data_IF_946500550438
#
_entry.id   IF_946500550438
#
_cell.length_a   1.000
_cell.length_b   1.000
_cell.length_c   1.000
_cell.angle_alpha   90.00
_cell.angle_beta   90.00
_cell.angle_gamma   90.00
#
_symmetry.space_group_name_H-M   'P 1'
#
loop_
_entity.id
_entity.type
_entity.pdbx_description
1 polymer ?
#
# COMPACT_ATOMS: atom_id res chain seq x y z
N UNK A 1 -2.22 -2.65 18.46
CA UNK A 1 -2.46 -4.20 18.00
C UNK A 1 -1.94 -4.16 17.23
N UNK A 2 -1.98 -5.09 15.95
CA UNK A 2 -1.35 -5.84 14.95
C UNK A 2 -1.81 -6.95 14.30
N UNK A 3 -2.32 -6.61 13.23
CA UNK A 3 -2.99 -7.75 11.97
C UNK A 3 -1.81 -8.08 10.64
N UNK A 4 -1.74 -9.19 10.63
CA UNK A 4 -0.74 -9.96 9.62
C UNK A 4 -0.70 -11.03 8.90
N UNK A 5 -1.38 -11.43 7.77
CA UNK A 5 -1.66 -12.57 7.29
C UNK A 5 -0.83 -13.98 7.23
N UNK A 6 0.84 -13.39 6.87
CA UNK A 6 1.54 -14.50 7.19
C UNK A 6 1.78 -15.29 8.76
N UNK A 7 1.74 -16.11 8.86
CA UNK A 7 1.85 -17.02 10.65
C UNK A 7 3.16 -16.51 11.12
N UNK A 8 4.10 -16.63 9.95
CA UNK A 8 5.66 -16.78 10.53
C UNK A 8 5.61 -14.82 11.05
N UNK A 9 5.17 -14.28 10.53
CA UNK A 9 5.42 -12.53 10.84
C UNK A 9 4.82 -12.32 11.93
N UNK A 10 3.94 -12.83 12.14
CA UNK A 10 2.67 -12.96 13.19
C UNK A 10 3.90 -13.13 14.82
N UNK A 11 4.42 -14.59 14.64
CA UNK A 11 5.46 -15.61 15.52
C UNK A 11 6.29 -14.62 16.11
N UNK A 12 6.71 -13.54 14.50
CA UNK A 12 7.83 -12.72 14.98
C UNK A 12 7.67 -11.42 15.78
N UNK A 13 6.14 -10.63 15.47
CA UNK A 13 5.68 -9.61 16.19
C UNK A 13 5.74 -10.12 17.32
N UNK A 14 5.32 -11.67 18.00
CA UNK A 14 5.06 -11.79 19.42
C UNK A 14 6.73 -12.59 20.13
N UNK A 15 7.38 -12.19 19.10
CA UNK A 15 8.40 -12.44 20.14
C UNK A 15 9.01 -11.33 20.37
N UNK A 16 9.65 -10.15 19.07
CA UNK A 16 9.99 -9.26 19.42
C UNK A 16 9.39 -7.92 20.13
N UNK A 17 8.00 -8.40 19.96
CA UNK A 17 7.28 -7.20 20.65
C UNK A 17 5.77 -7.69 21.65
N UNK A 18 6.61 -8.33 22.62
CA UNK A 18 5.51 -9.34 23.52
C UNK A 18 4.23 -8.22 23.67
N UNK A 19 4.63 -7.24 24.00
CA UNK A 19 3.00 -6.08 24.30
C UNK A 19 2.15 -5.61 23.52
N UNK A 20 2.32 -6.08 22.10
CA UNK A 20 1.37 -5.71 21.04
C UNK A 20 0.17 -7.38 20.44
N UNK A 21 -0.75 -6.70 20.55
CA UNK A 21 -1.93 -7.75 20.74
C UNK A 21 -2.12 -7.84 19.00
N UNK A 22 -1.49 -9.58 18.52
CA UNK A 22 -1.40 -9.80 16.93
C UNK A 22 -2.01 -10.80 16.68
N UNK A 23 -2.51 -10.72 15.49
CA UNK A 23 -3.52 -11.47 14.85
C UNK A 23 -3.20 -12.20 13.52
N UNK A 24 -3.38 -13.34 13.71
CA UNK A 24 -3.17 -13.92 11.89
C UNK A 24 -4.66 -13.94 11.27
N UNK A 25 -4.70 -12.99 10.73
CA UNK A 25 -5.90 -12.33 9.47
C UNK A 25 -5.74 -11.36 8.70
N UNK A 26 -6.65 -11.88 7.47
CA UNK A 26 -6.57 -10.61 6.71
C UNK A 26 -6.92 -9.12 7.28
N UNK A 27 -6.36 -8.37 6.52
CA UNK A 27 -7.14 -6.91 7.00
C UNK A 27 -8.40 -6.75 6.34
N UNK A 28 -8.53 -7.57 4.97
CA UNK A 28 -10.06 -7.27 4.98
C UNK A 28 -10.94 -8.31 5.60
N UNK A 29 -10.67 -8.73 6.54
CA UNK A 29 -11.72 -9.70 7.54
C UNK A 29 -11.45 -9.23 8.92
N UNK A 30 -11.32 -7.85 9.08
CA UNK A 30 -11.18 -6.86 10.77
C UNK A 30 -12.13 -7.54 11.66
N UNK A 31 -13.87 -7.87 11.05
CA UNK A 31 -14.85 -7.84 11.49
C UNK A 31 -14.44 -9.83 12.08
N UNK A 32 -13.94 -10.56 12.04
CA UNK A 32 -13.82 -11.29 12.47
C UNK A 32 -13.02 -11.47 13.44
N UNK A 33 -12.04 -10.64 13.89
CA UNK A 33 -11.99 -9.98 15.45
C UNK A 33 -12.68 -9.38 16.46
N UNK A 34 -13.70 -9.08 16.03
CA UNK A 34 -14.87 -8.49 16.87
C UNK A 34 -14.43 -6.75 17.85
N UNK A 35 -13.33 -6.71 16.94
CA UNK A 35 -12.76 -5.08 17.44
C UNK A 35 -13.36 -3.80 16.81
N UNK A 36 -14.79 -4.06 16.64
CA UNK A 36 -15.43 -2.61 16.38
C UNK A 36 -15.43 -1.42 17.60
N UNK A 37 -15.09 -0.53 16.69
CA UNK A 37 -14.95 0.64 17.68
C UNK A 37 -14.01 0.50 18.87
N UNK A 38 -12.93 -0.09 18.68
CA UNK A 38 -11.81 -0.25 19.51
C UNK A 38 -10.82 0.65 19.47
N UNK A 39 -10.23 1.66 18.11
CA UNK A 39 -9.19 2.19 17.77
C UNK A 39 -9.17 3.54 17.30
N UNK A 40 -8.64 4.76 17.61
CA UNK A 40 -8.48 5.69 17.45
C UNK A 40 -7.47 5.99 16.55
N UNK A 41 -6.98 4.78 16.07
CA UNK A 41 -5.98 4.95 14.74
C UNK A 41 -5.74 3.76 14.26
N UNK A 42 -5.63 3.55 12.98
CA UNK A 42 -5.36 2.71 12.13
C UNK A 42 -4.17 3.63 11.31
N UNK A 43 -3.25 2.31 11.12
CA UNK A 43 -1.90 2.64 9.94
C UNK A 43 -2.18 1.20 9.15
N UNK A 44 -2.16 1.32 7.82
CA UNK A 44 -1.96 0.33 6.65
C UNK A 44 -0.39 1.09 5.80
N UNK A 45 0.54 0.37 5.64
CA UNK A 45 2.07 0.74 5.38
C UNK A 45 2.06 -0.77 3.91
N UNK A 46 1.88 -0.31 3.06
CA UNK A 46 2.38 -0.54 1.67
C UNK A 46 1.42 -2.39 1.66
N UNK A 47 0.26 -2.18 1.97
CA UNK A 47 -0.83 -3.48 1.98
C UNK A 47 -2.27 -2.68 1.14
N UNK A 48 -2.54 -1.85 1.07
CA UNK A 48 -3.75 -1.52 1.00
C UNK A 48 -4.25 -1.58 -0.58
N UNK A 49 -3.00 -1.37 -1.41
CA UNK A 49 -2.97 -1.00 -3.24
C UNK A 49 -3.06 -2.41 -3.28
N UNK A 50 -3.00 -3.54 -2.32
CA UNK A 50 -3.20 -4.95 -3.69
C UNK A 50 -4.30 -5.46 -3.03
N UNK A 51 -5.62 -4.89 -2.70
CA UNK A 51 -6.60 -4.98 -2.65
C UNK A 51 -7.81 -3.92 -3.21
N UNK A 52 -8.89 -4.28 -3.44
CA UNK A 52 -10.04 -3.23 -3.40
C UNK A 52 -10.06 -2.12 -2.54
N UNK A 53 -10.33 -1.00 -2.87
CA UNK A 53 -9.78 0.33 -1.83
C UNK A 53 -11.31 0.02 -1.00
N UNK A 54 -12.55 -0.03 -1.84
CA UNK A 54 -13.78 -0.26 -0.83
C UNK A 54 -13.93 -1.22 0.10
N UNK A 55 -13.50 -2.33 -0.37
CA UNK A 55 -13.05 -3.69 0.42
C UNK A 55 -12.23 -3.66 1.74
N UNK A 56 -10.94 -2.85 1.31
CA UNK A 56 -9.88 -2.34 2.64
C UNK A 56 -11.10 -1.47 3.40
N UNK A 57 -11.23 -0.64 3.07
CA UNK A 57 -12.20 0.93 3.49
C UNK A 57 -13.13 0.11 4.64
N UNK A 58 -14.26 -0.51 3.67
CA UNK A 58 -15.31 -1.79 4.56
C UNK A 58 -14.82 -2.68 5.71
N UNK A 59 -13.22 -2.36 5.64
CA UNK A 59 -13.23 -3.67 6.71
C UNK A 59 -13.02 -2.60 8.16
N UNK A 60 -11.74 -1.33 7.40
CA UNK A 60 -11.23 -0.63 8.66
C UNK A 60 -11.85 -0.21 9.39
N UNK A 61 -13.43 0.77 8.70
CA UNK A 61 -13.99 1.54 8.96
C UNK A 61 -14.64 1.40 10.02
N UNK A 62 -15.26 -0.40 10.64
CA UNK A 62 -15.59 -0.80 11.66
C UNK A 62 -14.97 -0.80 12.65
N UNK A 63 -13.71 -0.56 12.59
CA UNK A 63 -13.05 -0.99 14.12
C UNK A 63 -12.22 0.32 13.97
N UNK A 64 -12.47 1.63 13.62
CA UNK A 64 -12.20 2.94 13.80
C UNK A 64 -13.35 3.37 14.85
N UNK A 65 -13.11 4.00 15.85
CA UNK A 65 -13.68 4.87 16.75
C UNK A 65 -14.52 6.20 15.85
N UNK A 66 -15.49 6.75 15.96
CA UNK A 66 -15.95 8.18 15.35
C UNK A 66 -14.64 9.22 15.72
N UNK A 67 -14.41 10.08 14.71
CA UNK A 67 -13.51 10.83 14.47
C UNK A 67 -12.15 9.94 15.12
N UNK A 68 -11.81 8.89 14.60
CA UNK A 68 -10.96 7.92 14.53
C UNK A 68 -9.82 8.64 13.39
N UNK A 69 -8.58 8.42 13.26
CA UNK A 69 -7.68 8.47 12.11
C UNK A 69 -7.52 7.15 11.18
N UNK A 70 -7.47 7.06 9.91
CA UNK A 70 -6.82 6.10 8.97
C UNK A 70 -6.02 6.94 8.36
N UNK A 71 -4.74 6.30 8.08
CA UNK A 71 -3.67 6.63 7.09
C UNK A 71 -3.37 5.30 6.77
N UNK A 72 -3.12 5.56 5.13
CA UNK A 72 -2.99 4.26 4.73
C UNK A 72 -1.94 4.95 3.45
N UNK A 73 -0.95 3.83 3.09
CA UNK A 73 -0.46 3.91 1.68
C UNK A 73 -1.12 3.45 0.13
N UNK A 74 -0.75 4.08 -0.60
CA UNK A 74 -1.22 3.74 -1.78
C UNK A 74 -0.66 3.99 -3.20
N UNK A 75 -0.88 3.19 -4.34
CA UNK A 75 -0.71 3.45 -5.82
C UNK A 75 -1.62 3.76 -6.34
N UNK A 76 -1.54 4.90 -6.65
CA UNK A 76 -2.47 5.90 -7.24
C UNK A 76 -2.07 6.29 -9.15
N UNK A 77 -2.57 6.39 -9.72
CA UNK A 77 -2.85 6.89 -11.66
C UNK A 77 -2.46 8.18 -11.21
N UNK A 78 -1.26 8.73 -11.86
CA UNK A 78 -1.46 9.79 -12.11
C UNK A 78 -2.38 10.94 -13.25
N UNK A 79 -2.62 12.19 -13.71
CA UNK A 79 -3.31 12.41 -14.29
C UNK A 79 -3.05 12.09 -16.01
N UNK A 80 -1.67 12.03 -16.36
CA UNK A 80 -1.19 11.88 -17.07
C UNK A 80 -1.33 10.37 -17.47
N UNK A 81 -2.04 9.33 -17.07
CA UNK A 81 -2.21 8.11 -17.55
C UNK A 81 -3.50 8.18 -18.59
N UNK A 82 -4.20 8.69 -18.39
CA UNK A 82 -5.42 8.66 -19.10
C UNK A 82 -4.79 9.34 -21.17
N UNK A 83 -3.53 9.97 -20.88
CA UNK A 83 -3.46 10.30 -22.13
C UNK A 83 -2.10 9.16 -22.82
N UNK A 84 -2.05 8.44 -21.97
CA UNK A 84 -1.22 6.77 -22.46
C UNK A 84 -1.67 6.43 -23.40
N UNK A 85 -0.69 6.08 -24.47
CA UNK A 85 -0.89 5.45 -25.20
C UNK A 85 -1.39 3.64 -25.30
N UNK A 86 -2.53 2.83 -25.79
CA UNK A 86 -2.84 1.57 -25.60
C UNK A 86 -1.72 0.49 -25.23
N UNK A 87 -0.53 0.58 -26.31
CA UNK A 87 0.45 -0.14 -25.72
C UNK A 87 1.29 0.23 -24.35
N UNK A 88 1.62 1.44 -23.98
CA UNK A 88 1.98 1.88 -22.79
C UNK A 88 0.70 1.33 -21.42
N UNK A 89 -0.36 1.59 -21.79
CA UNK A 89 -1.43 0.64 -20.49
C UNK A 89 -0.98 -0.48 -20.14
N UNK A 90 -0.98 -1.59 -21.49
CA UNK A 90 -0.86 -2.43 -21.30
C UNK A 90 0.80 -3.37 -21.00
N UNK A 91 1.64 -1.92 -20.69
CA UNK A 91 2.97 -2.73 -20.09
C UNK A 91 3.20 -2.64 -19.10
N UNK A 92 1.71 -1.55 -18.66
CA UNK A 92 2.25 -1.06 -16.94
C UNK A 92 1.02 -2.23 -16.38
N UNK A 93 0.27 -2.66 -17.04
CA UNK A 93 -0.58 -3.99 -16.52
C UNK A 93 0.56 -4.88 -15.89
N UNK A 94 1.23 -5.61 -16.86
CA UNK A 94 2.00 -6.77 -16.82
C UNK A 94 3.13 -6.08 -15.67
N UNK A 95 3.74 -5.06 -15.77
CA UNK A 95 4.74 -4.62 -14.89
C UNK A 95 4.06 -4.17 -13.42
N UNK A 96 2.89 -3.90 -13.17
CA UNK A 96 2.48 -4.04 -11.72
C UNK A 96 1.94 -5.04 -11.09
N UNK A 97 1.18 -5.99 -12.43
CA UNK A 97 0.81 -7.31 -12.33
C UNK A 97 2.17 -8.38 -11.75
N UNK A 98 3.30 -8.02 -11.76
CA UNK A 98 4.56 -8.82 -11.76
C UNK A 98 5.14 -8.32 -10.08
N UNK A 99 4.47 -7.42 -9.66
CA UNK A 99 4.99 -7.10 -8.68
C UNK A 99 3.11 -7.35 -7.31
N UNK A 100 2.43 -7.97 -7.73
CA UNK A 100 1.36 -8.48 -7.04
C UNK A 100 0.09 -7.12 -7.15
N UNK A 101 0.37 -6.27 -7.49
CA UNK A 101 -0.98 -4.94 -8.14
C UNK A 101 -1.59 -5.43 -8.98
N UNK A 102 -3.19 -5.33 -8.54
CA UNK A 102 -4.13 -4.95 -9.61
C UNK A 102 -4.16 -3.76 -10.43
N UNK A 103 -3.84 -3.54 -11.22
CA UNK A 103 -3.96 -2.44 -12.21
C UNK A 103 -4.99 -2.02 -11.97
N UNK A 104 -6.46 -2.71 -12.13
CA UNK A 104 -7.91 -2.08 -11.95
C UNK A 104 -8.33 -1.50 -10.32
N UNK A 105 -7.23 -1.91 -9.42
CA UNK A 105 -7.39 -1.60 -8.29
C UNK A 105 -6.88 -0.16 -7.67
N UNK A 106 -6.03 0.32 -8.79
CA UNK A 106 -5.57 1.99 -8.92
C UNK A 106 -6.67 2.76 -9.33
N UNK A 107 -7.02 3.74 -8.54
CA UNK A 107 -7.87 4.99 -8.84
C UNK A 107 -6.89 6.40 -8.91
N UNK A 108 -7.57 7.17 -10.08
CA UNK A 108 -7.01 8.63 -9.87
C UNK A 108 -7.56 9.40 -8.43
N UNK A 109 -6.92 10.60 -8.17
CA UNK A 109 -6.91 11.42 -7.34
C UNK A 109 -8.79 11.53 -6.94
N UNK A 110 -9.36 12.13 -8.17
CA UNK A 110 -10.76 12.17 -8.09
C UNK A 110 -11.74 10.89 -7.82
N UNK A 111 -11.04 10.06 -8.07
CA UNK A 111 -12.10 8.82 -7.71
C UNK A 111 -11.37 8.21 -6.27
N UNK A 112 -10.17 8.47 -5.84
CA UNK A 112 -10.05 8.20 -4.59
C UNK A 112 -10.93 9.10 -3.78
N UNK A 113 -10.29 10.36 -3.84
CA UNK A 113 -11.24 11.30 -2.28
C UNK A 113 -12.39 10.97 -2.43
N UNK A 114 -13.69 10.27 -3.75
CA UNK A 114 -14.79 10.08 -3.46
C UNK A 114 -15.00 8.91 -3.00
N UNK A 115 -14.32 7.97 -2.94
CA UNK A 115 -14.85 6.60 -2.69
C UNK A 115 -14.58 6.56 -1.27
N UNK A 116 -13.44 7.28 -0.30
CA UNK A 116 -13.36 7.90 0.69
C UNK A 116 -14.51 8.36 1.12
N UNK A 117 -14.68 9.73 1.07
CA UNK A 117 -15.86 10.44 1.18
C UNK A 117 -17.12 9.18 1.06
N UNK A 118 -17.75 8.57 0.24
CA UNK A 118 -18.76 7.67 0.46
C UNK A 118 -18.63 6.61 0.98
N UNK A 119 -17.15 6.16 1.77
CA UNK A 119 -17.14 5.50 2.93
C UNK A 119 -17.24 5.89 4.18
N UNK A 120 -17.74 7.40 4.59
CA UNK A 120 -17.30 7.85 5.48
C UNK A 120 -16.23 8.51 6.36
N UNK A 121 -15.25 8.45 5.27
CA UNK A 121 -13.96 9.77 5.92
C UNK A 121 -14.02 11.00 5.20
N UNK A 122 -13.99 11.90 5.71
CA UNK A 122 -13.68 13.06 6.02
C UNK A 122 -12.35 13.73 6.33
N UNK A 123 -12.15 14.94 6.18
CA UNK A 123 -10.59 15.97 6.32
C UNK A 123 -9.45 14.96 5.68
N UNK A 124 -9.30 14.44 4.31
CA UNK A 124 -8.88 13.93 3.62
C UNK A 124 -7.38 14.56 3.12
N UNK A 125 -6.30 14.14 3.69
CA UNK A 125 -4.67 14.77 3.33
C UNK A 125 -4.29 13.71 2.44
N UNK A 126 -3.47 14.07 1.31
CA UNK A 126 -2.97 13.27 0.37
C UNK A 126 -1.75 14.24 0.12
N UNK A 127 -0.53 12.94 0.50
CA UNK A 127 0.88 13.87 0.26
C UNK A 127 1.50 12.33 -0.60
N UNK A 128 2.45 13.16 -1.32
CA UNK A 128 3.01 12.28 -2.77
C UNK A 128 4.41 11.91 -1.89
N UNK A 129 4.66 10.45 -1.86
CA UNK A 129 5.83 9.86 -1.25
C UNK A 129 6.50 9.28 -2.75
N UNK A 130 6.54 9.40 -3.67
CA UNK A 130 7.11 8.86 -4.98
C UNK A 130 8.50 9.03 -4.79
N UNK A 131 8.71 9.94 -4.83
CA UNK A 131 10.84 10.34 -4.53
C UNK A 131 11.06 9.42 -3.06
N UNK A 132 11.25 10.28 -2.43
CA UNK A 132 11.96 9.02 -1.13
C UNK A 132 11.54 7.60 -1.29
N UNK A 133 10.06 6.85 -1.47
CA UNK A 133 9.53 5.74 -1.49
C UNK A 133 10.12 4.96 -3.06
N UNK A 134 9.56 5.34 -3.71
CA UNK A 134 9.92 4.78 -5.43
C UNK A 134 11.42 4.87 -6.15
N UNK A 135 11.74 6.34 -6.05
CA UNK A 135 13.07 6.53 -6.05
C UNK A 135 14.37 6.26 -5.01
N UNK A 136 14.24 6.90 -3.75
CA UNK A 136 14.99 6.09 -2.58
C UNK A 136 15.15 5.15 -2.77
N UNK A 137 13.97 4.13 -3.01
CA UNK A 137 14.23 2.36 -2.74
C UNK A 137 14.77 1.78 -3.49
N UNK A 138 15.01 2.07 -4.66
CA UNK A 138 15.73 1.90 -6.22
C UNK A 138 17.38 2.47 -5.99
N UNK A 139 17.44 3.46 -5.61
CA UNK A 139 18.65 4.09 -4.96
C UNK A 139 19.58 3.01 -4.21
N UNK A 140 18.95 3.20 -2.90
CA UNK A 140 19.04 2.20 -2.14
C UNK A 140 20.01 1.01 -2.15
N UNK A 141 18.74 -0.11 -3.38
CA UNK A 141 19.41 -1.32 -3.67
C UNK A 141 20.45 -1.29 -4.26
N UNK A 142 20.34 -0.57 -5.44
CA UNK A 142 21.56 -0.37 -6.57
C UNK A 142 22.72 0.00 -5.63
N UNK A 143 23.23 0.98 -5.13
CA UNK A 143 23.98 1.08 -4.14
C UNK A 143 24.89 -0.41 -2.86
N UNK A 144 23.70 -0.75 -3.01
CA UNK A 144 23.93 -2.20 -1.67
C UNK A 144 24.62 -3.16 -2.91
N UNK A 145 24.02 -3.21 -3.98
CA UNK A 145 24.59 -4.48 -4.76
C UNK A 145 25.94 -4.58 -5.59
N UNK A 146 26.53 -3.05 -5.88
CA UNK A 146 27.48 -2.97 -6.16
C UNK A 146 28.71 -3.83 -5.08
N UNK A 147 29.02 -5.29 -5.29
CA UNK A 147 30.26 -6.18 -4.93
C UNK A 147 29.88 -7.17 -4.28
N UNK A 148 28.47 -8.00 -4.68
CA UNK A 148 27.89 -9.11 -4.60
C UNK A 148 27.86 -10.31 -5.36
N UNK A 149 28.89 -11.52 -5.50
CA UNK A 149 28.67 -12.20 -5.93
C UNK A 149 27.68 -13.55 -5.93
N UNK A 150 26.96 -13.29 -5.48
CA UNK A 150 26.20 -14.84 -5.59
C UNK A 150 24.61 -14.87 -5.89
N UNK A 151 24.63 -15.83 -6.87
CA UNK A 151 22.94 -16.01 -7.07
C UNK A 151 22.09 -16.25 -5.85
N UNK A 152 21.57 -15.11 -5.62
CA UNK A 152 20.29 -15.00 -4.34
C UNK A 152 18.62 -14.76 -5.11
N UNK A 153 17.88 -16.16 -5.10
CA UNK A 153 16.79 -15.51 -5.97
C UNK A 153 15.85 -14.65 -5.35
N UNK A 154 16.20 -14.36 -3.42
CA UNK A 154 15.29 -13.16 -2.96
C UNK A 154 15.82 -12.23 -3.56
N UNK A 155 17.38 -11.67 -3.53
CA UNK A 155 18.52 -10.27 -3.94
C UNK A 155 17.63 -10.02 -5.57
N UNK A 156 17.30 -11.19 -6.84
CA UNK A 156 17.61 -11.33 -7.62
C UNK A 156 15.60 -10.36 -7.66
N UNK A 157 14.89 -10.74 -7.05
CA UNK A 157 13.39 -10.27 -6.54
C UNK A 157 13.26 -8.58 -6.17
N UNK A 158 14.40 -8.26 -5.37
CA UNK A 158 14.55 -6.98 -4.67
C UNK A 158 15.22 -6.42 -6.07
N UNK A 159 16.06 -6.79 -6.33
CA UNK A 159 16.78 -6.10 -8.10
C UNK A 159 15.41 -5.62 -9.11
N UNK A 160 14.79 -6.87 -9.15
CA UNK A 160 13.90 -6.23 -10.03
C UNK A 160 12.75 -5.87 -9.31
N UNK A 161 12.37 -5.46 -8.10
CA UNK A 161 11.45 -4.74 -7.28
C UNK A 161 12.00 -3.37 -7.83
N UNK A 162 13.37 -2.94 -7.42
CA UNK A 162 14.02 -1.79 -7.48
C UNK A 162 14.09 -1.23 -9.05
N UNK A 163 14.36 -1.94 -10.01
CA UNK A 163 13.92 -1.74 -11.28
C UNK A 163 12.61 -0.77 -11.47
N UNK A 164 11.69 -1.53 -10.93
CA UNK A 164 10.94 -1.20 -11.34
C UNK A 164 9.78 -0.13 -10.63
N UNK A 165 9.97 0.47 -9.48
CA UNK A 165 9.98 1.83 -8.51
C UNK A 165 10.80 2.49 -9.77
N UNK A 166 12.60 2.16 -9.72
CA UNK A 166 12.54 3.54 -10.66
C UNK A 166 12.37 3.90 -11.59
N UNK A 167 11.64 2.76 -12.46
CA UNK A 167 10.50 3.58 -13.94
C UNK A 167 9.52 3.91 -13.37
N UNK A 168 8.70 3.00 -12.29
CA UNK A 168 7.66 3.85 -12.02
C UNK A 168 7.47 5.78 -11.71
N UNK A 169 8.88 5.80 -10.74
CA UNK A 169 8.66 7.08 -10.57
C UNK A 169 9.59 7.86 -11.73
N UNK A 170 10.30 7.36 -12.78
CA UNK A 170 11.01 7.93 -13.92
C UNK A 170 9.42 8.31 -15.35
N UNK A 171 8.57 7.58 -15.02
CA UNK A 171 7.32 7.62 -16.14
C UNK A 171 6.52 8.10 -15.46
N UNK A 172 6.41 8.84 -14.26
CA UNK A 172 5.28 9.64 -13.74
C UNK A 172 3.91 9.15 -13.56
N UNK A 173 3.70 7.47 -14.19
CA UNK A 173 2.29 7.22 -14.22
C UNK A 173 1.44 6.72 -13.09
N UNK A 174 2.70 6.46 -12.13
CA UNK A 174 2.14 6.07 -10.79
C UNK A 174 2.65 6.74 -9.45
N UNK A 175 1.85 7.18 -8.93
CA UNK A 175 2.48 7.90 -8.03
C UNK A 175 2.37 6.96 -6.39
N UNK A 176 3.29 6.44 -5.90
CA UNK A 176 3.11 6.45 -4.45
C UNK A 176 2.92 7.22 -3.26
N UNK A 177 1.58 7.41 -2.47
CA UNK A 177 1.08 8.60 -1.71
C UNK A 177 0.64 7.87 -0.54
N UNK A 178 0.74 8.57 0.48
CA UNK A 178 0.11 8.48 1.93
C UNK A 178 -1.30 9.41 1.86
N UNK A 179 -1.84 9.04 2.33
CA UNK A 179 -3.63 9.19 2.47
C UNK A 179 -3.72 9.17 3.91
N UNK A 180 -3.82 10.06 4.47
CA UNK A 180 -4.84 10.70 5.80
C UNK A 180 -6.02 11.13 5.81
N UNK A 181 -6.83 10.45 6.79
CA UNK A 181 -8.45 10.78 6.82
C UNK A 181 -9.07 10.94 7.59
N UNK A 182 -9.92 11.25 8.65
CA UNK A 182 -10.56 11.18 10.11
C UNK A 182 -12.12 10.46 9.43
N UNK A 183 -12.25 9.65 10.44
CA UNK A 183 -13.73 9.17 10.06
C UNK A 183 -15.21 9.82 10.71
N UNK A 184 -16.08 10.43 9.88
CA UNK A 184 -17.19 10.86 10.35
C UNK A 184 -17.51 10.32 11.21
#
# INVERSE_FOLDING_TARGET
SAVELQPNCVKRIQTQLPEIHSYCESFLNLKALKLLNSFDAVLCVDAAYHSDLNSFLSSVSPVLNSKGHLTFHYLMWSDTWQDCSKFKKQQYRYLLKSADVNWQNLMNEQQLMRTLSEQGFGEIEIQDFSEPVLKGFATYIENRTTGRKRFDLAQIKIEMTAKLCRKLYQDGLVRYIQISAVKN
#
